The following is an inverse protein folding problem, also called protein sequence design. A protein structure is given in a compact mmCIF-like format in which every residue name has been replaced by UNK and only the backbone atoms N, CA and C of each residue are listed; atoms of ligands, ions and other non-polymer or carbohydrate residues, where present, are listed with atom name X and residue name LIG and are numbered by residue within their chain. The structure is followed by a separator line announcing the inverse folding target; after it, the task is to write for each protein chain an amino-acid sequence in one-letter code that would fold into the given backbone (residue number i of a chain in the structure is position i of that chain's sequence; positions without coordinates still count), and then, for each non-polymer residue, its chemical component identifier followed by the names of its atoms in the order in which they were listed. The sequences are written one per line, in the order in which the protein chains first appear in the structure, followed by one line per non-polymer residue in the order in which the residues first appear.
data_IF_143715199491
#
_entry.id   IF_143715199491
#
_cell.length_a   1.000
_cell.length_b   1.000
_cell.length_c   1.000
_cell.angle_alpha   90.00
_cell.angle_beta   90.00
_cell.angle_gamma   90.00
#
_symmetry.space_group_name_H-M   'P 1'
#
loop_
_entity.id
_entity.type
_entity.pdbx_description
1 polymer ?
#
# COMPACT_ATOMS: atom_id res chain seq x y z
N UNK A 1 13.51 -7.96 8.46
CA UNK A 1 12.07 -8.97 7.86
C UNK A 1 12.55 -10.41 8.41
N UNK A 2 13.86 -10.46 8.30
CA UNK A 2 14.54 -12.22 8.81
C UNK A 2 14.42 -11.89 10.12
N UNK A 3 15.30 -11.04 10.55
CA UNK A 3 15.12 -11.26 12.17
C UNK A 3 14.13 -11.40 13.27
N UNK A 4 12.86 -11.42 12.18
CA UNK A 4 11.46 -11.07 13.13
C UNK A 4 10.91 -12.63 12.17
N UNK A 5 11.56 -13.57 11.79
CA UNK A 5 10.73 -14.53 11.13
C UNK A 5 10.01 -14.61 10.38
N UNK A 6 9.74 -13.31 8.89
CA UNK A 6 9.11 -12.77 8.33
C UNK A 6 10.29 -12.86 7.40
N UNK A 7 9.33 -13.53 5.83
CA UNK A 7 9.14 -12.97 4.61
C UNK A 7 8.83 -11.43 4.44
N UNK A 8 9.40 -10.75 3.74
CA UNK A 8 8.75 -9.73 2.99
C UNK A 8 8.45 -9.80 1.93
N UNK A 9 7.51 -9.38 1.26
CA UNK A 9 6.90 -9.26 -0.02
C UNK A 9 6.56 -7.86 -0.19
N UNK A 10 7.37 -7.32 -1.04
CA UNK A 10 6.97 -6.09 -1.03
C UNK A 10 6.28 -5.18 -2.23
N UNK A 11 4.83 -4.46 -2.31
CA UNK A 11 4.41 -4.13 -3.41
C UNK A 11 4.30 -2.49 -3.27
N UNK A 12 4.70 -1.77 -4.13
CA UNK A 12 4.99 -0.45 -4.69
C UNK A 12 3.17 0.30 -4.64
N UNK A 13 2.93 0.96 -4.41
CA UNK A 13 1.47 1.50 -4.56
C UNK A 13 1.44 3.01 -4.62
N UNK A 14 2.74 3.89 -4.57
CA UNK A 14 3.37 4.94 -5.00
C UNK A 14 4.99 5.13 -4.74
N UNK A 15 5.67 5.59 -5.92
CA UNK A 15 7.35 6.15 -5.84
C UNK A 15 7.33 7.57 -5.61
N UNK A 16 8.20 7.65 -4.68
CA UNK A 16 8.36 9.35 -4.28
C UNK A 16 9.83 9.85 -4.68
N UNK A 17 10.01 10.53 -5.46
CA UNK A 17 11.23 11.00 -5.23
C UNK A 17 11.61 12.02 -4.02
N UNK A 18 12.01 11.45 -3.26
CA UNK A 18 12.25 12.10 -1.86
C UNK A 18 13.85 11.91 -1.38
N UNK A 19 14.12 12.77 -0.29
CA UNK A 19 15.45 12.96 0.53
C UNK A 19 15.07 13.49 1.91
N UNK A 20 15.72 13.42 2.74
CA UNK A 20 15.83 13.87 4.25
C UNK A 20 14.94 15.37 4.20
N UNK A 21 15.11 16.12 3.08
CA UNK A 21 14.50 17.69 3.60
C UNK A 21 13.01 17.69 2.44
N UNK A 22 12.82 16.89 1.93
CA UNK A 22 11.63 17.37 0.82
C UNK A 22 11.23 16.70 0.38
N UNK A 23 9.76 16.11 -0.33
CA UNK A 23 9.60 15.71 -0.72
C UNK A 23 8.96 16.29 -2.63
N UNK A 24 9.75 15.70 -3.57
CA UNK A 24 9.58 16.44 -5.22
C UNK A 24 8.78 16.12 -5.99
N UNK A 25 8.40 14.68 -5.73
CA UNK A 25 7.18 14.41 -6.42
C UNK A 25 6.66 13.40 -5.96
N UNK A 26 5.38 12.40 -6.39
CA UNK A 26 4.92 11.43 -5.92
C UNK A 26 4.11 11.23 -7.47
N UNK A 27 4.21 9.76 -7.70
CA UNK A 27 3.90 8.99 -8.57
C UNK A 27 3.23 8.00 -8.08
N UNK A 28 1.64 8.10 -8.31
CA UNK A 28 0.75 6.93 -7.89
C UNK A 28 1.11 5.44 -9.10
N UNK A 29 1.51 4.62 -8.26
CA UNK A 29 1.41 3.47 -9.72
C UNK A 29 -0.24 3.29 -10.12
N UNK A 30 0.06 2.79 -11.10
CA UNK A 30 -1.27 2.65 -12.01
C UNK A 30 -1.73 1.56 -11.20
N UNK A 31 -3.46 1.43 -11.14
CA UNK A 31 -4.09 0.63 -10.29
C UNK A 31 -3.81 -0.83 -11.18
N UNK A 32 -3.39 -1.53 -12.86
CA UNK A 32 -3.24 -2.45 -13.45
C UNK A 32 -2.13 -2.60 -12.94
N UNK A 33 -0.91 -2.21 -12.81
CA UNK A 33 0.15 -2.34 -12.35
C UNK A 33 0.44 -3.17 -10.47
N UNK A 34 -0.67 -2.34 -10.02
CA UNK A 34 -0.78 -2.78 -8.44
C UNK A 34 -1.41 -4.02 -8.50
N UNK A 35 -2.22 -4.64 -9.07
CA UNK A 35 -2.87 -5.66 -9.56
C UNK A 35 -2.06 -6.62 -10.14
N UNK A 36 -1.52 -6.15 -11.00
CA UNK A 36 -0.27 -7.89 -11.49
C UNK A 36 0.79 -7.86 -10.28
N UNK A 37 1.64 -6.67 -9.38
CA UNK A 37 2.39 -7.06 -8.74
C UNK A 37 1.68 -8.18 -7.35
N UNK A 38 0.02 -7.29 -7.13
CA UNK A 38 -0.56 -8.19 -5.76
C UNK A 38 -0.69 -9.87 -6.21
N UNK A 39 -1.21 -9.96 -7.86
CA UNK A 39 -1.43 -11.28 -8.36
C UNK A 39 0.25 -12.02 -8.41
N UNK A 40 0.90 -11.89 -8.64
CA UNK A 40 2.18 -12.59 -8.42
C UNK A 40 2.45 -13.09 -7.27
N UNK A 41 2.21 -12.26 -6.04
CA UNK A 41 2.17 -12.49 -4.45
C UNK A 41 1.38 -13.40 -4.26
N UNK A 42 0.23 -13.06 -4.29
CA UNK A 42 -0.70 -13.76 -4.28
C UNK A 42 -0.60 -15.36 -4.21
N UNK A 43 0.07 -15.81 -5.79
CA UNK A 43 0.20 -17.12 -5.98
C UNK A 43 1.23 -17.75 -5.93
N UNK A 44 2.47 -17.30 -5.52
CA UNK A 44 3.48 -17.44 -5.02
C UNK A 44 3.86 -17.72 -3.53
N UNK A 45 3.58 -16.41 -3.19
CA UNK A 45 3.20 -16.22 -0.88
C UNK A 45 2.35 -15.44 -0.41
N UNK A 46 1.52 -16.36 -0.45
CA UNK A 46 0.16 -15.87 0.24
C UNK A 46 0.76 -15.53 1.54
N UNK A 47 -0.37 -14.15 1.62
CA UNK A 47 0.17 -13.20 2.81
C UNK A 47 -0.77 -13.46 4.07
N UNK A 48 -0.34 -13.59 5.30
CA UNK A 48 -0.79 -13.93 6.26
C UNK A 48 -1.41 -12.20 6.80
N UNK A 49 -0.74 -11.43 6.81
CA UNK A 49 -0.66 -10.15 7.34
C UNK A 49 -0.07 -9.25 5.99
N UNK A 50 -0.94 -7.99 6.10
CA UNK A 50 -0.80 -6.98 5.12
C UNK A 50 -0.60 -6.29 6.51
N UNK A 51 0.26 -4.72 5.97
CA UNK A 51 0.66 -3.78 6.33
C UNK A 51 0.29 -3.11 4.54
N UNK A 52 -0.38 -1.54 5.01
CA UNK A 52 -0.64 -0.39 4.17
C UNK A 52 0.25 0.30 4.64
N UNK A 53 0.98 1.64 3.95
CA UNK A 53 1.63 2.34 3.88
C UNK A 53 1.01 3.78 3.27
N UNK A 54 2.11 4.70 2.52
CA UNK A 54 1.20 5.82 1.40
C UNK A 54 0.81 4.67 0.56
N UNK A 55 -0.56 4.95 -0.09
CA UNK A 55 -1.56 4.87 -0.90
C UNK A 55 -1.54 6.33 -2.11
N UNK A 56 -0.81 6.14 -3.48
CA UNK A 56 -1.09 7.43 -4.03
C UNK A 56 -2.26 7.59 -4.23
N UNK A 57 -3.38 7.18 -3.88
CA UNK A 57 -4.75 7.81 -4.33
C UNK A 57 -6.15 6.94 -3.96
N UNK A 58 -7.23 7.24 -4.39
CA UNK A 58 -8.39 6.60 -3.67
C UNK A 58 -8.58 5.13 -5.32
N UNK A 59 -8.12 5.26 -5.88
CA UNK A 59 -7.77 4.38 -7.23
C UNK A 59 -7.08 2.94 -5.94
N UNK A 60 -5.65 3.13 -5.85
CA UNK A 60 -5.01 2.52 -5.25
C UNK A 60 -5.61 1.60 -4.00
N UNK A 61 -5.84 3.04 -2.80
CA UNK A 61 -6.87 2.26 -1.76
C UNK A 61 -7.76 1.20 -2.55
N UNK A 62 -8.90 1.23 -3.22
CA UNK A 62 -9.83 0.36 -3.34
C UNK A 62 -9.36 -0.80 -4.32
N UNK A 63 -8.05 -0.60 -4.73
CA UNK A 63 -7.54 -1.42 -5.27
C UNK A 63 -6.66 -3.07 -4.05
N UNK A 64 -6.08 -2.10 -3.45
CA UNK A 64 -6.02 -2.77 -2.06
C UNK A 64 -7.06 -3.52 -1.09
N UNK A 65 -8.06 -2.38 -1.16
CA UNK A 65 -9.37 -3.14 -0.59
C UNK A 65 -10.29 -4.22 -0.69
N UNK A 66 -10.26 -4.08 -2.39
CA UNK A 66 -10.70 -5.52 -3.04
C UNK A 66 -9.49 -6.63 -2.81
N UNK A 67 -8.68 -6.29 -2.88
CA UNK A 67 -7.37 -7.62 -2.54
C UNK A 67 -7.04 -7.94 -1.56
N UNK A 68 -8.33 -7.10 -0.15
CA UNK A 68 -7.66 -7.77 0.77
C UNK A 68 -9.08 -8.84 1.53
N UNK A 69 -10.19 -8.01 0.66
CA UNK A 69 -11.06 -8.81 0.66
C UNK A 69 -11.08 -10.33 0.08
N UNK A 70 -10.34 -10.48 -1.44
CA UNK A 70 -10.51 -11.47 -1.94
C UNK A 70 -9.43 -12.83 -1.30
N UNK A 71 -8.76 -12.42 -0.81
CA UNK A 71 -7.37 -12.80 0.37
C UNK A 71 -8.30 -13.66 1.40
N UNK A 72 -9.17 -12.48 2.28
CA UNK A 72 -9.61 -12.95 2.92
C UNK A 72 -10.82 -14.37 3.25
N UNK A 73 -11.46 -13.84 1.97
CA UNK A 73 -12.18 -15.55 1.36
C UNK A 73 -11.59 -17.19 1.13
N UNK A 74 -10.17 -16.67 1.24
CA UNK A 74 -10.08 -18.18 0.75
C UNK A 74 -8.79 -18.43 2.52
N UNK A 75 -8.55 -17.44 3.55
CA UNK A 75 -8.22 -17.59 4.93
C UNK A 75 -8.13 -16.63 5.49
N UNK A 76 -7.62 -16.24 6.88
CA UNK A 76 -7.81 -15.22 7.45
C UNK A 76 -6.35 -14.39 7.54
N UNK A 77 -6.58 -13.20 6.92
CA UNK A 77 -5.48 -12.34 6.79
C UNK A 77 -5.17 -10.93 7.96
N UNK A 78 -4.38 -10.67 9.04
CA UNK A 78 -4.34 -9.78 9.41
C UNK A 78 -3.92 -8.46 8.85
N UNK A 79 -4.69 -7.59 8.87
CA UNK A 79 -4.72 -6.02 8.17
C UNK A 79 -4.51 -4.91 9.22
N UNK A 80 -3.05 -4.24 8.80
CA UNK A 80 -2.38 -2.98 9.51
C UNK A 80 -2.88 -2.02 9.16
N UNK A 81 -3.52 -0.79 8.97
CA UNK A 81 -3.71 -0.03 8.83
C UNK A 81 -2.51 1.33 9.02
N UNK A 82 -1.51 1.59 8.12
CA UNK A 82 -1.06 3.02 8.54
C UNK A 82 -1.39 4.05 7.77
N UNK A 83 -2.07 5.01 7.62
CA UNK A 83 -2.59 5.92 7.02
C UNK A 83 -1.62 6.92 6.90
N UNK A 84 0.18 7.00 5.56
CA UNK A 84 0.98 7.64 5.53
C UNK A 84 0.43 8.72 4.85
N UNK A 85 -0.11 9.91 5.36
CA UNK A 85 -1.17 10.94 4.88
C UNK A 85 -0.03 12.32 4.84
N UNK A 86 1.10 12.06 5.50
CA UNK A 86 1.90 13.18 5.43
C UNK A 86 3.54 12.52 5.49
N UNK A 87 4.55 13.25 4.53
CA UNK A 87 5.69 13.08 4.73
C UNK A 87 5.91 13.90 5.88
N UNK A 88 7.38 13.21 6.45
CA UNK A 88 8.34 13.09 7.82
C UNK A 88 8.64 15.15 7.39
N UNK A 89 9.00 15.24 6.32
CA UNK A 89 9.18 16.60 5.99
C UNK A 89 8.26 18.14 5.77
N UNK A 90 6.68 17.13 5.98
CA UNK A 90 5.65 17.94 6.32
C UNK A 90 5.13 18.40 4.59
N UNK A 91 5.18 17.86 3.70
CA UNK A 91 4.40 17.72 2.47
C UNK A 91 3.62 16.79 2.93
N UNK A 92 2.32 17.04 2.22
CA UNK A 92 1.07 16.50 2.18
C UNK A 92 1.03 15.13 0.84
N UNK A 93 0.55 13.85 1.48
CA UNK A 93 0.23 12.94 0.62
C UNK A 93 -1.14 12.71 0.12
N UNK A 94 -2.37 13.19 1.08
CA UNK A 94 -3.38 12.93 0.78
C UNK A 94 -4.25 14.20 0.78
N UNK A 95 -4.86 13.57 -0.18
CA UNK A 95 -5.88 14.85 -0.53
C UNK A 95 -7.35 14.50 0.08
N UNK A 96 -8.54 15.66 -0.03
CA UNK A 96 -9.69 15.17 0.50
C UNK A 96 -10.56 13.64 0.67
N UNK A 97 -10.23 13.48 -0.67
CA UNK A 97 -10.80 12.33 -1.58
C UNK A 97 -10.69 11.51 -0.50
N UNK A 98 -8.94 10.87 -0.71
CA UNK A 98 -8.60 10.19 -0.44
C UNK A 98 -8.62 9.77 1.11
N UNK A 99 -8.79 10.88 2.20
CA UNK A 99 -9.07 11.37 3.31
C UNK A 99 -10.54 10.30 3.66
N UNK A 100 -10.88 10.69 2.94
CA UNK A 100 -12.95 10.11 2.98
C UNK A 100 -12.81 8.50 2.54
N UNK A 101 -11.96 8.27 1.63
CA UNK A 101 -11.72 7.00 0.96
C UNK A 101 -11.07 5.89 2.45
N UNK A 102 -11.04 6.24 3.01
CA UNK A 102 -10.33 5.72 4.31
C UNK A 102 -10.99 5.60 5.50
N UNK A 103 -12.04 6.48 5.34
CA UNK A 103 -13.48 5.90 6.08
C UNK A 103 -14.07 5.34 5.44
#
# INVERSE_FOLDING_TARGET
ADAMGVHLCPVAAALTAQNSVAVDAVFPVPPEQLDAQLAALADDLPPVAIKTGLLGGVAQLRAVTRWVDRLRTQRPVALVVDPVLRASTGAGFADEALMGAYR
#
